data_IF_740710994506
#
_entry.id   IF_740710994506
#
_cell.length_a   1.000
_cell.length_b   1.000
_cell.length_c   1.000
_cell.angle_alpha   90.00
_cell.angle_beta   90.00
_cell.angle_gamma   90.00
#
_symmetry.space_group_name_H-M   'P 1'
#
loop_
_entity.id
_entity.type
_entity.pdbx_description
1 polymer ?
#
# COMPACT_ATOMS: atom_id res chain seq x y z
N UNK A 1 -2.70 1.79 -6.43
CA UNK A 1 -2.50 0.79 -5.77
C UNK A 1 -4.25 -0.34 -6.15
N UNK A 2 -3.66 -1.88 -5.74
CA UNK A 2 -5.10 -2.52 -5.66
C UNK A 2 -4.85 -2.89 -4.31
N UNK A 3 -6.90 -2.94 -4.22
CA UNK A 3 -7.03 -3.27 -3.32
C UNK A 3 -8.17 -4.39 -3.59
N UNK A 4 -7.60 -5.04 -2.52
CA UNK A 4 -8.02 -6.29 -2.22
C UNK A 4 -9.03 -6.74 -0.75
N UNK A 5 -10.39 -6.75 -1.18
CA UNK A 5 -11.46 -7.03 0.10
C UNK A 5 -11.62 -9.10 0.03
N UNK A 6 -11.53 -9.07 1.14
CA UNK A 6 -11.60 -10.49 1.88
C UNK A 6 -13.46 -10.17 2.32
N UNK A 7 -14.42 -11.14 1.28
CA UNK A 7 -15.61 -11.18 2.12
C UNK A 7 -15.83 -12.22 2.92
N UNK A 8 -16.11 -12.02 4.50
CA UNK A 8 -16.30 -12.95 5.30
C UNK A 8 -17.50 -14.41 4.76
N UNK A 9 -16.81 -15.46 5.10
CA UNK A 9 -17.60 -16.56 5.35
C UNK A 9 -18.48 -16.77 7.28
N UNK A 10 -17.16 -17.06 7.52
CA UNK A 10 -17.59 -17.03 9.02
C UNK A 10 -16.52 -15.96 9.78
N UNK A 11 -16.72 -15.23 10.40
CA UNK A 11 -16.09 -13.69 10.55
C UNK A 11 -15.58 -13.41 12.15
N UNK A 12 -16.49 -14.91 12.80
CA UNK A 12 -16.18 -15.10 14.55
C UNK A 12 -15.10 -15.97 14.16
N UNK A 13 -15.19 -17.43 13.57
CA UNK A 13 -13.82 -18.22 13.55
C UNK A 13 -12.79 -17.38 12.73
N UNK A 14 -12.61 -16.94 11.68
CA UNK A 14 -11.58 -16.38 11.18
C UNK A 14 -10.87 -14.96 11.21
N UNK A 15 -11.25 -14.36 12.42
CA UNK A 15 -10.77 -13.24 13.09
C UNK A 15 -10.56 -13.62 14.21
N UNK A 16 -10.58 -14.49 15.00
CA UNK A 16 -10.29 -14.67 16.19
C UNK A 16 -9.46 -15.85 16.68
N UNK A 17 -8.05 -15.44 16.93
CA UNK A 17 -6.70 -16.44 16.91
C UNK A 17 -7.08 -17.40 18.20
N UNK A 18 -8.17 -17.78 19.20
CA UNK A 18 -8.01 -18.66 19.84
C UNK A 18 -9.37 -18.80 20.13
N UNK A 19 -9.79 -20.03 20.39
CA UNK A 19 -11.18 -20.29 20.78
C UNK A 19 -11.76 -19.97 22.34
N UNK A 20 -12.70 -18.90 22.13
CA UNK A 20 -13.49 -18.38 23.17
C UNK A 20 -14.95 -18.19 22.98
N UNK A 21 -15.64 -18.37 23.95
CA UNK A 21 -17.26 -18.00 23.82
C UNK A 21 -17.94 -16.77 24.71
N UNK A 22 -16.96 -16.21 25.27
CA UNK A 22 -16.93 -14.83 26.24
C UNK A 22 -17.05 -13.72 25.55
N UNK A 23 -17.67 -12.92 25.98
CA UNK A 23 -17.34 -11.05 25.23
C UNK A 23 -16.47 -10.83 26.67
N UNK A 24 -16.33 -9.53 25.84
CA UNK A 24 -16.01 -8.53 26.69
C UNK A 24 -16.40 -8.06 28.13
N UNK A 25 -17.74 -8.71 28.48
CA UNK A 25 -17.99 -8.53 29.90
C UNK A 25 -17.70 -9.94 31.00
N UNK A 26 -16.93 -10.75 30.06
CA UNK A 26 -16.93 -12.46 30.42
C UNK A 26 -18.26 -13.13 30.08
N UNK A 27 -19.12 -12.64 29.38
CA UNK A 27 -20.48 -13.48 29.55
C UNK A 27 -20.38 -14.29 28.11
N UNK A 28 -21.00 -15.61 28.64
CA UNK A 28 -21.17 -16.34 27.69
C UNK A 28 -21.88 -15.93 26.05
N UNK A 29 -21.44 -16.09 25.20
CA UNK A 29 -22.49 -15.60 23.86
C UNK A 29 -21.98 -16.73 23.13
N UNK A 30 -23.40 -17.23 22.48
CA UNK A 30 -24.11 -18.04 21.16
C UNK A 30 -22.92 -17.85 20.07
N UNK A 31 -22.63 -16.73 19.42
CA UNK A 31 -22.25 -16.31 18.25
C UNK A 31 -20.67 -16.24 18.21
N UNK A 32 -19.99 -16.29 19.37
CA UNK A 32 -18.62 -16.49 19.41
C UNK A 32 -18.17 -18.08 19.58
N UNK A 33 -19.26 -19.06 19.53
CA UNK A 33 -19.13 -20.49 20.10
C UNK A 33 -18.27 -21.19 18.32
N UNK A 34 -18.05 -20.42 17.36
CA UNK A 34 -17.12 -20.91 16.12
C UNK A 34 -15.80 -20.48 16.14
N UNK A 35 -15.45 -19.67 17.66
CA UNK A 35 -14.03 -19.33 17.29
C UNK A 35 -12.76 -19.59 17.34
N UNK A 36 -11.47 -19.20 17.02
CA UNK A 36 -10.24 -19.66 17.05
C UNK A 36 -9.60 -20.32 15.70
N UNK A 37 -10.44 -19.82 14.50
CA UNK A 37 -9.86 -19.91 13.51
C UNK A 37 -9.02 -18.81 12.41
N UNK A 38 -8.41 -17.87 13.30
CA UNK A 38 -7.45 -17.01 12.90
C UNK A 38 -6.02 -17.13 12.50
N UNK A 39 -5.50 -18.82 12.96
CA UNK A 39 -4.22 -19.04 12.18
C UNK A 39 -4.69 -19.72 10.69
N UNK A 40 -6.04 -20.13 10.78
CA UNK A 40 -5.80 -21.06 9.46
C UNK A 40 -6.39 -19.74 8.37
N UNK A 41 -7.29 -18.80 8.53
CA UNK A 41 -7.04 -17.72 7.71
C UNK A 41 -6.03 -16.87 7.69
N UNK A 42 -5.10 -16.33 8.28
CA UNK A 42 -3.52 -16.02 8.08
C UNK A 42 -3.24 -16.91 7.47
N UNK A 43 -3.19 -18.24 7.22
CA UNK A 43 -2.43 -19.54 6.18
C UNK A 43 -3.07 -19.16 4.76
N UNK A 44 -4.56 -19.48 5.01
CA UNK A 44 -5.23 -19.03 3.84
C UNK A 44 -4.63 -17.38 3.18
N UNK A 45 -4.80 -16.54 3.60
CA UNK A 45 -3.83 -14.88 3.17
C UNK A 45 -2.32 -15.28 2.77
N UNK A 46 -1.89 -16.08 3.29
CA UNK A 46 -0.57 -16.31 3.07
C UNK A 46 -0.32 -17.30 1.49
N UNK A 47 -0.74 -18.17 1.90
CA UNK A 47 -0.78 -19.48 1.30
C UNK A 47 -1.52 -19.66 -0.18
N UNK A 48 -2.66 -19.33 -0.57
CA UNK A 48 -3.38 -19.20 -1.33
C UNK A 48 -3.95 -17.33 -1.76
N UNK A 49 -4.31 -16.30 -1.42
CA UNK A 49 -4.62 -15.69 -1.63
C UNK A 49 -3.50 -14.48 -2.16
N UNK A 50 -2.46 -14.32 -1.13
CA UNK A 50 -1.05 -13.66 -2.22
C UNK A 50 -0.59 -14.16 -3.03
N UNK A 51 -0.18 -15.27 -2.87
CA UNK A 51 -0.13 -15.73 -4.60
C UNK A 51 -0.72 -16.03 -5.54
N UNK A 52 -2.21 -16.11 -5.25
CA UNK A 52 -3.08 -15.71 -6.59
C UNK A 52 -3.36 -14.54 -7.42
N UNK A 53 -3.28 -13.22 -5.89
CA UNK A 53 -3.33 -12.11 -6.47
C UNK A 53 -1.81 -11.66 -7.02
N UNK A 54 -0.65 -12.16 -6.84
CA UNK A 54 0.32 -11.72 -6.91
C UNK A 54 0.91 -12.64 -8.69
N UNK A 55 0.09 -13.49 -9.05
CA UNK A 55 0.03 -14.15 -10.59
C UNK A 55 -0.81 -13.74 -11.15
N UNK A 56 -1.90 -12.82 -11.19
CA UNK A 56 -2.88 -12.44 -12.13
C UNK A 56 -2.76 -10.85 -12.36
N UNK A 57 -1.66 -10.04 -11.13
CA UNK A 57 -1.71 -8.55 -11.35
C UNK A 57 -0.27 -8.38 -10.89
N UNK A 58 0.10 -7.12 -11.35
CA UNK A 58 1.19 -6.62 -10.98
C UNK A 58 1.38 -6.19 -10.10
N UNK A 59 1.86 -6.66 -9.02
CA UNK A 59 1.95 -6.59 -7.24
C UNK A 59 3.35 -5.89 -7.59
N UNK A 60 3.13 -5.01 -6.13
CA UNK A 60 4.58 -4.88 -5.56
C UNK A 60 4.82 -5.33 -4.43
N UNK A 61 5.96 -5.63 -3.66
CA UNK A 61 6.19 -6.99 -2.66
C UNK A 61 5.95 -6.14 -1.45
N UNK A 62 4.88 -4.26 -1.30
CA UNK A 62 4.86 -3.60 -0.29
C UNK A 62 3.40 -4.05 -0.10
N UNK A 63 2.73 -4.48 0.71
CA UNK A 63 1.43 -5.37 1.61
C UNK A 63 1.41 -4.44 2.60
N UNK A 64 -0.42 -4.03 2.69
CA UNK A 64 -0.52 -3.67 3.93
C UNK A 64 -2.30 -4.45 4.57
N UNK A 65 -2.10 -4.48 5.39
CA UNK A 65 -3.26 -5.68 6.11
C UNK A 65 -3.91 -4.26 7.04
N UNK A 66 -5.62 -4.35 6.32
CA UNK A 66 -6.10 -3.14 7.46
C UNK A 66 -7.29 -4.13 7.67
N UNK A 67 -7.97 -3.62 8.74
CA UNK A 67 -9.13 -4.60 9.83
C UNK A 67 -9.30 -4.00 10.89
N UNK A 68 -10.56 -4.05 10.88
CA UNK A 68 -11.71 -2.97 12.35
C UNK A 68 -12.61 -4.30 12.85
N UNK A 69 -12.02 -4.29 14.26
CA UNK A 69 -12.83 -4.61 15.18
C UNK A 69 -12.15 -6.23 15.47
N UNK A 70 -12.71 -7.42 15.49
CA UNK A 70 -12.26 -8.29 14.76
C UNK A 70 -11.25 -8.75 13.86
N UNK A 71 -11.30 -7.72 13.16
CA UNK A 71 -10.58 -7.34 12.06
C UNK A 71 -9.26 -7.36 12.44
N UNK A 72 -9.25 -5.86 13.25
CA UNK A 72 -8.09 -5.22 13.98
C UNK A 72 -7.36 -6.30 14.77
N UNK A 73 -8.41 -7.25 15.50
CA UNK A 73 -7.85 -8.30 16.66
C UNK A 73 -6.89 -8.91 15.24
N UNK A 74 -7.47 -9.58 13.91
CA UNK A 74 -6.37 -10.15 13.38
C UNK A 74 -5.24 -9.60 13.11
N UNK A 75 -5.60 -8.33 12.52
CA UNK A 75 -4.53 -7.48 12.10
C UNK A 75 -2.92 -7.45 12.73
N UNK A 76 -3.38 -6.77 14.80
CA UNK A 76 -2.50 -7.29 15.76
C UNK A 76 -1.72 -8.39 15.87
N UNK A 77 -2.69 -9.56 15.70
CA UNK A 77 -1.88 -10.90 16.15
C UNK A 77 -1.06 -11.58 14.85
N UNK A 78 -1.43 -10.96 13.34
CA UNK A 78 -0.90 -11.51 12.38
C UNK A 78 0.64 -10.62 12.50
N UNK A 79 0.45 -9.64 13.06
CA UNK A 79 1.51 -8.46 12.98
C UNK A 79 3.18 -8.97 13.89
N UNK A 80 2.10 -9.76 14.90
CA UNK A 80 2.70 -10.75 15.80
C UNK A 80 3.29 -11.67 15.81
N UNK A 81 2.59 -12.56 14.95
CA UNK A 81 3.17 -14.04 14.77
C UNK A 81 3.65 -14.17 13.60
N UNK A 82 3.14 -13.64 12.69
CA UNK A 82 3.62 -13.40 11.67
C UNK A 82 4.26 -12.52 10.38
N UNK A 83 5.09 -11.34 11.26
CA UNK A 83 5.23 -9.68 10.82
C UNK A 83 5.69 -9.83 9.34
N UNK A 84 6.12 -10.58 8.89
CA UNK A 84 6.81 -10.76 7.26
C UNK A 84 5.89 -11.02 6.45
N UNK A 85 4.66 -11.48 6.40
CA UNK A 85 3.65 -11.39 5.62
C UNK A 85 2.83 -9.97 5.11
N UNK A 86 3.10 -8.85 6.06
CA UNK A 86 2.52 -7.82 5.36
C UNK A 86 3.70 -6.97 6.06
N UNK A 87 3.78 -5.47 5.30
CA UNK A 87 4.96 -4.37 5.80
C UNK A 87 4.21 -3.68 6.73
N UNK A 88 2.67 -3.28 6.37
CA UNK A 88 2.37 -2.19 7.19
C UNK A 88 0.77 -2.58 7.86
N UNK A 89 0.23 -2.26 8.74
CA UNK A 89 -0.64 -2.97 9.40
C UNK A 89 -1.57 -1.82 9.99
N UNK A 90 -2.79 -1.80 9.69
CA UNK A 90 -3.81 -1.05 10.21
C UNK A 90 -4.84 -1.96 10.54
N UNK A 91 -4.52 -1.34 12.40
CA UNK A 91 -5.81 -2.14 13.36
C UNK A 91 -6.53 -0.99 13.62
N UNK A 92 -7.76 -1.01 13.21
CA UNK A 92 -8.84 -0.03 13.44
C UNK A 92 -9.90 -0.55 14.77
N UNK A 93 -9.93 0.22 16.27
CA UNK A 93 -10.20 -0.02 17.16
C UNK A 93 -10.91 -1.46 17.46
N UNK A 94 -9.46 -2.72 17.55
CA UNK A 94 -8.94 -3.74 17.70
C UNK A 94 -9.75 -4.13 18.55
N UNK A 95 -10.51 -5.37 18.87
CA UNK A 95 -10.74 -6.29 19.78
C UNK A 95 -9.79 -6.92 20.72
N UNK A 96 -8.95 -5.76 21.24
CA UNK A 96 -7.72 -6.63 22.02
C UNK A 96 -8.31 -6.75 23.92
N UNK A 97 -9.34 -7.01 23.85
CA UNK A 97 -10.02 -7.55 25.19
C UNK A 97 -10.35 -8.87 25.13
N UNK A 98 -10.14 -9.82 23.81
CA UNK A 98 -10.40 -10.70 23.33
C UNK A 98 -9.60 -11.84 24.30
N UNK A 99 -10.62 -12.91 24.83
CA UNK A 99 -9.97 -13.87 25.69
C UNK A 99 -8.78 -14.28 26.57
N UNK A 100 -9.22 -13.19 27.18
CA UNK A 100 -8.33 -12.23 28.67
C UNK A 100 -7.17 -11.77 27.94
N UNK A 101 -7.16 -10.65 27.15
CA UNK A 101 -6.27 -10.42 26.00
C UNK A 101 -4.99 -10.72 25.71
N UNK A 102 -5.22 -11.70 25.14
CA UNK A 102 -4.00 -12.93 24.93
C UNK A 102 -3.75 -12.04 23.65
N UNK A 103 -4.01 -11.54 22.75
CA UNK A 103 -3.38 -10.52 21.46
C UNK A 103 -2.85 -9.54 22.15
N UNK A 104 -3.00 -8.73 23.13
CA UNK A 104 -2.38 -7.56 23.62
C UNK A 104 -0.97 -7.88 24.24
N UNK A 105 -1.06 -9.17 25.50
CA UNK A 105 -0.26 -10.24 25.84
C UNK A 105 1.34 -10.59 25.21
N UNK A 106 0.86 -11.43 23.90
CA UNK A 106 1.87 -11.76 23.01
C UNK A 106 2.56 -10.06 22.26
N UNK A 107 1.55 -9.13 21.81
CA UNK A 107 2.09 -8.20 21.43
C UNK A 107 3.06 -7.47 22.11
N UNK A 108 3.06 -7.15 23.49
CA UNK A 108 3.61 -6.84 24.73
C UNK A 108 5.06 -7.24 24.54
N UNK A 109 5.22 -8.59 24.17
CA UNK A 109 6.42 -9.50 24.27
C UNK A 109 7.07 -8.92 22.92
N UNK A 110 6.14 -9.42 22.35
CA UNK A 110 6.40 -8.98 20.89
C UNK A 110 7.44 -7.95 20.34
N UNK A 111 6.75 -6.98 20.79
CA UNK A 111 7.65 -5.10 20.67
C UNK A 111 8.51 -5.55 21.83
N UNK A 112 8.89 -5.70 23.14
CA UNK A 112 9.61 -5.64 24.08
C UNK A 112 11.11 -6.66 23.64
N UNK A 113 11.07 -8.05 22.41
CA UNK A 113 11.40 -8.91 21.67
C UNK A 113 12.10 -7.93 20.80
N UNK A 114 12.00 -7.19 20.25
CA UNK A 114 11.64 -6.46 19.01
C UNK A 114 11.43 -7.60 17.69
N UNK A 115 10.13 -8.32 18.05
CA UNK A 115 10.09 -9.45 17.01
C UNK A 115 9.16 -8.83 15.68
N UNK A 116 8.47 -7.51 15.57
CA UNK A 116 8.15 -6.85 14.37
C UNK A 116 9.05 -6.05 13.98
N UNK A 117 10.55 -5.83 13.62
CA UNK A 117 11.64 -5.33 12.65
C UNK A 117 10.54 -3.73 12.46
N UNK A 118 11.26 -3.70 11.32
CA UNK A 118 10.75 -2.52 10.44
C UNK A 118 9.42 -2.49 9.77
N UNK A 119 8.55 -3.02 10.41
CA UNK A 119 7.32 -3.18 10.19
C UNK A 119 6.34 -1.95 10.78
N UNK A 120 5.16 -1.13 9.93
CA UNK A 120 4.89 -0.23 10.30
C UNK A 120 3.40 -0.26 10.81
N UNK A 121 2.87 -0.16 11.93
CA UNK A 121 1.40 -0.01 12.88
C UNK A 121 0.95 1.23 12.68
N UNK A 122 -0.26 1.58 12.42
CA UNK A 122 -1.49 2.38 12.80
C UNK A 122 -2.38 1.52 13.69
N UNK A 123 -2.56 2.04 14.67
CA UNK A 123 -3.27 1.77 15.45
C UNK A 123 -4.35 3.18 16.15
N UNK A 124 -5.79 2.81 15.51
CA UNK A 124 -7.23 3.93 15.86
C UNK A 124 -8.16 3.42 17.12
N UNK A 125 -8.37 4.05 17.94
CA UNK A 125 -8.61 3.95 19.18
C UNK A 125 -9.97 5.23 19.29
N UNK A 126 -10.95 4.26 19.22
CA UNK A 126 -12.41 5.68 19.11
C UNK A 126 -12.54 5.87 20.72
N UNK A 127 -13.43 6.79 20.75
CA UNK A 127 -13.98 7.06 21.30
C UNK A 127 -15.34 6.92 22.17
N UNK A 128 -15.34 5.24 22.28
CA UNK A 128 -16.10 4.30 23.08
C UNK A 128 -16.35 4.47 23.97
N UNK A 129 -15.51 5.06 25.05
CA UNK A 129 -15.97 5.28 26.60
C UNK A 129 -17.40 6.21 26.44
N UNK A 130 -17.83 6.90 25.71
CA UNK A 130 -19.16 7.30 25.75
C UNK A 130 -20.15 6.88 25.19
N UNK A 131 -20.15 5.54 24.50
CA UNK A 131 -20.79 4.84 23.88
C UNK A 131 -22.07 3.75 24.79
N UNK A 132 -21.64 3.59 25.94
CA UNK A 132 -22.01 2.27 26.80
C UNK A 132 -20.95 1.67 27.71
N UNK A 133 -20.88 1.23 28.57
CA UNK A 133 -20.06 0.58 30.16
C UNK A 133 -19.08 -0.31 29.14
N UNK A 134 -18.68 -0.32 28.05
CA UNK A 134 -17.61 -1.09 27.20
C UNK A 134 -16.20 -0.75 27.59
N UNK A 135 -16.06 -0.18 29.03
CA UNK A 135 -14.38 -0.14 29.33
C UNK A 135 -13.40 -1.16 29.48
N UNK A 136 -13.90 -2.56 29.29
CA UNK A 136 -12.33 -3.19 29.06
C UNK A 136 -12.30 -3.01 27.32
N UNK A 137 -12.71 -3.03 26.56
CA UNK A 137 -12.55 -2.66 24.59
C UNK A 137 -11.13 -1.51 24.93
N UNK A 138 -12.25 -0.53 25.34
CA UNK A 138 -11.06 0.88 25.19
C UNK A 138 -10.00 0.63 26.39
N UNK A 139 -10.06 0.33 27.39
CA UNK A 139 -8.69 -0.08 27.97
C UNK A 139 -7.47 -0.61 27.47
N UNK A 140 -8.31 -1.87 26.79
CA UNK A 140 -7.13 -3.20 25.84
C UNK A 140 -6.61 -1.75 24.70
N UNK A 141 -7.44 -1.09 23.94
CA UNK A 141 -6.75 -0.65 22.92
C UNK A 141 -5.78 0.57 23.64
N UNK A 142 -6.33 1.44 24.72
CA UNK A 142 -5.49 2.47 24.93
C UNK A 142 -4.18 1.93 26.23
N UNK A 143 -4.18 0.52 26.82
CA UNK A 143 -2.99 -0.24 27.02
C UNK A 143 -2.05 -0.25 25.90
N UNK A 144 -2.77 -1.06 25.02
CA UNK A 144 -1.76 -1.10 23.72
C UNK A 144 -1.27 0.19 23.40
N UNK A 145 -1.74 1.36 23.04
CA UNK A 145 -1.49 2.61 22.65
C UNK A 145 -0.27 3.31 23.75
N UNK A 146 -0.36 2.82 25.06
CA UNK A 146 1.04 3.50 25.65
C UNK A 146 2.30 2.84 25.18
N UNK A 147 1.95 1.48 25.00
CA UNK A 147 3.07 0.36 24.94
C UNK A 147 3.94 0.59 23.74
N UNK A 148 3.08 1.40 22.77
CA UNK A 148 3.43 1.88 20.77
C UNK A 148 4.25 3.42 21.57
N UNK A 149 3.74 4.16 22.48
CA UNK A 149 4.26 5.21 22.73
C UNK A 149 5.77 5.18 24.08
N UNK A 150 6.02 4.20 24.33
CA UNK A 150 7.39 3.75 24.72
C UNK A 150 8.40 3.36 23.78
N UNK A 151 8.01 3.31 22.98
CA UNK A 151 8.96 3.31 21.63
C UNK A 151 9.29 4.05 21.29
N UNK A 152 10.99 4.17 20.69
CA UNK A 152 11.65 5.12 19.86
C UNK A 152 11.46 4.95 18.34
N UNK A 153 10.60 4.04 17.75
CA UNK A 153 10.27 3.86 16.68
C UNK A 153 9.14 4.68 16.26
N UNK A 154 9.16 5.41 15.22
CA UNK A 154 7.98 6.12 14.40
C UNK A 154 7.41 5.21 13.62
N UNK A 155 7.35 3.53 13.37
CA UNK A 155 6.80 2.88 12.39
C UNK A 155 5.46 2.79 13.07
N UNK A 156 5.76 2.46 14.48
CA UNK A 156 4.25 2.29 15.31
C UNK A 156 3.47 3.54 15.85
N UNK A 157 2.66 3.89 15.04
CA UNK A 157 2.40 4.86 15.55
C UNK A 157 -0.08 4.92 15.85
N UNK A 158 -0.57 5.51 16.14
CA UNK A 158 -1.62 5.21 17.03
C UNK A 158 -1.95 6.76 17.12
N UNK A 159 -3.68 6.99 16.90
CA UNK A 159 -4.35 7.78 17.47
C UNK A 159 -5.76 7.47 18.08
N UNK A 160 -6.05 8.85 18.83
CA UNK A 160 -7.30 8.68 19.43
C UNK A 160 -8.01 9.66 18.27
N UNK A 161 -9.29 8.98 18.12
CA UNK A 161 -10.56 9.51 17.59
C UNK A 161 -11.68 10.19 18.34
N UNK A 162 -11.88 11.41 19.03
CA UNK A 162 -12.63 11.95 19.99
C UNK A 162 -13.34 12.19 18.91
N UNK A 163 -14.86 11.57 19.38
CA UNK A 163 -16.23 12.07 19.04
C UNK A 163 -16.54 11.04 18.18
N UNK A 164 -15.99 10.21 17.67
CA UNK A 164 -15.83 9.06 17.13
C UNK A 164 -16.17 7.31 17.91
N UNK A 165 -17.18 7.06 17.73
CA UNK A 165 -17.76 5.58 18.26
C UNK A 165 -17.49 4.56 17.33
N UNK A 166 -17.09 3.12 17.85
CA UNK A 166 -16.68 1.86 17.79
C UNK A 166 -16.88 1.74 15.44
N UNK A 167 -18.45 2.07 15.21
CA UNK A 167 -18.91 2.24 14.06
C UNK A 167 -18.72 3.30 12.84
N UNK A 168 -18.12 4.45 13.53
CA UNK A 168 -17.72 5.72 12.61
C UNK A 168 -16.30 5.43 12.32
N UNK A 169 -15.50 5.28 13.03
CA UNK A 169 -14.14 5.50 13.59
C UNK A 169 -13.30 4.88 11.86
N UNK A 170 -14.12 3.73 11.34
CA UNK A 170 -13.27 3.21 10.13
C UNK A 170 -12.91 4.21 9.32
N UNK A 171 -13.92 4.96 8.59
CA UNK A 171 -13.75 5.45 7.42
C UNK A 171 -12.37 6.94 7.35
N UNK A 172 -12.39 7.58 8.56
CA UNK A 172 -11.86 8.51 8.98
C UNK A 172 -10.42 7.77 9.64
N UNK A 173 -10.67 6.83 9.70
CA UNK A 173 -9.18 6.46 10.47
C UNK A 173 -7.84 5.59 9.24
N UNK A 174 -8.95 4.65 8.36
CA UNK A 174 -8.48 4.92 7.21
C UNK A 174 -7.89 5.38 6.40
N UNK A 175 -8.28 6.78 6.21
CA UNK A 175 -7.67 7.79 5.61
C UNK A 175 -6.32 8.44 6.25
N UNK A 176 -6.47 8.88 7.35
CA UNK A 176 -5.56 8.87 8.59
C UNK A 176 -4.22 7.93 8.20
N UNK A 177 -4.68 6.55 8.31
CA UNK A 177 -3.39 5.75 8.15
C UNK A 177 -2.74 5.46 6.87
N UNK A 178 -3.13 5.63 5.89
CA UNK A 178 -3.00 5.28 4.15
C UNK A 178 -2.21 7.31 4.30
N UNK A 179 -2.35 7.97 4.79
CA UNK A 179 -1.94 9.55 4.82
C UNK A 179 -0.47 9.15 5.51
N UNK A 180 -0.75 8.44 6.94
CA UNK A 180 0.39 8.18 7.96
C UNK A 180 1.51 7.38 7.15
N UNK A 181 1.23 6.20 6.49
CA UNK A 181 1.35 5.42 6.15
C UNK A 181 2.01 4.79 5.26
N UNK A 182 1.72 5.39 4.00
CA UNK A 182 2.26 5.74 2.60
C UNK A 182 3.19 7.12 2.60
N UNK A 183 3.02 8.20 3.15
CA UNK A 183 3.69 9.50 3.25
C UNK A 183 3.72 10.08 2.41
N UNK A 184 2.76 10.21 1.60
CA UNK A 184 2.29 10.20 0.34
C UNK A 184 3.19 12.09 0.51
N UNK A 185 3.77 12.09 -0.41
CA UNK A 185 3.83 13.47 -0.91
C UNK A 185 4.06 13.92 -2.31
N UNK A 186 3.30 14.56 -2.44
CA UNK A 186 2.64 14.95 -4.29
C UNK A 186 4.38 15.75 -4.92
N UNK A 187 4.48 15.20 -5.89
CA UNK A 187 5.75 16.05 -6.65
C UNK A 187 5.52 17.28 -6.98
N UNK A 188 6.20 18.16 -5.97
CA UNK A 188 6.21 19.69 -6.31
C UNK A 188 6.02 20.16 -7.77
N UNK A 189 5.41 20.14 -8.61
CA UNK A 189 5.52 20.34 -10.15
C UNK A 189 5.14 21.85 -10.13
N UNK A 190 6.30 23.10 -10.31
CA UNK A 190 6.05 24.27 -10.50
C UNK A 190 5.00 24.66 -11.21
N UNK A 191 5.01 25.98 -11.09
CA UNK A 191 3.81 26.76 -11.76
C UNK A 191 3.67 26.41 -13.16
N UNK A 192 4.95 27.03 -14.33
CA UNK A 192 5.40 26.93 -15.17
C UNK A 192 5.63 25.58 -15.25
N UNK A 193 5.10 24.91 -15.00
CA UNK A 193 5.30 23.26 -15.42
C UNK A 193 6.65 22.88 -15.93
N UNK A 194 6.65 22.36 -17.10
CA UNK A 194 7.62 21.85 -18.07
C UNK A 194 8.29 22.97 -18.45
N UNK A 195 7.91 24.19 -18.39
CA UNK A 195 8.93 25.64 -19.08
C UNK A 195 9.65 25.90 -17.69
N UNK A 196 9.31 25.38 -16.42
CA UNK A 196 10.30 25.66 -15.38
C UNK A 196 11.54 24.91 -15.58
N UNK A 197 12.89 25.89 -15.78
CA UNK A 197 14.45 25.20 -15.45
C UNK A 197 14.63 23.82 -14.88
N UNK A 198 14.02 24.57 -13.57
CA UNK A 198 14.23 23.08 -12.50
C UNK A 198 13.80 22.29 -13.31
N UNK A 199 12.28 21.73 -13.19
CA UNK A 199 11.52 20.55 -13.56
C UNK A 199 11.70 19.93 -15.11
N UNK A 200 12.48 18.79 -14.67
CA UNK A 200 12.98 18.19 -15.59
C UNK A 200 12.61 16.50 -14.72
N UNK A 201 13.67 15.37 -15.69
CA UNK A 201 13.04 13.78 -15.57
C UNK A 201 14.47 13.50 -14.15
N UNK A 202 15.04 14.14 -14.12
CA UNK A 202 15.94 13.91 -12.60
C UNK A 202 15.46 14.55 -11.60
N UNK A 203 14.63 15.49 -11.57
CA UNK A 203 13.90 16.23 -10.78
C UNK A 203 13.14 15.30 -10.01
N UNK A 204 12.16 14.35 -11.10
CA UNK A 204 10.77 13.68 -11.13
C UNK A 204 11.78 12.77 -9.78
N UNK A 205 13.03 12.01 -10.70
CA UNK A 205 13.62 10.94 -10.31
C UNK A 205 14.11 11.41 -9.11
N UNK A 206 14.71 12.03 -8.49
CA UNK A 206 15.24 12.34 -7.12
C UNK A 206 14.07 11.79 -5.95
N UNK A 207 12.88 13.35 -6.65
CA UNK A 207 11.63 13.11 -5.56
C UNK A 207 11.14 11.44 -5.69
N UNK A 208 10.93 10.61 -6.41
CA UNK A 208 10.68 9.21 -5.81
C UNK A 208 11.35 8.78 -5.85
N UNK A 209 12.46 8.62 -5.89
CA UNK A 209 14.33 8.15 -5.00
C UNK A 209 13.61 8.22 -3.55
N UNK A 210 13.68 9.38 -2.87
CA UNK A 210 13.61 10.63 -1.92
C UNK A 210 12.54 9.11 -1.19
N UNK A 211 11.30 9.97 -2.03
CA UNK A 211 9.89 9.16 -1.27
C UNK A 211 9.98 7.49 -1.05
N UNK A 212 10.62 6.63 -2.19
CA UNK A 212 11.08 5.22 -1.85
C UNK A 212 12.26 4.81 -0.59
N UNK A 213 12.96 5.81 -0.34
CA UNK A 213 14.19 5.84 0.83
C UNK A 213 13.28 5.77 2.16
N UNK A 214 12.46 7.06 1.92
CA UNK A 214 11.53 7.05 2.85
C UNK A 214 10.22 6.32 3.70
N UNK A 215 9.54 5.13 2.20
CA UNK A 215 8.99 4.24 2.81
C UNK A 215 9.02 3.34 2.96
N UNK A 216 10.35 3.04 2.55
CA UNK A 216 11.04 1.07 2.90
C UNK A 216 10.72 0.45 1.73
N UNK A 217 10.12 1.24 0.66
CA UNK A 217 9.63 0.33 -0.42
C UNK A 217 9.93 1.44 -2.11
N UNK A 218 10.24 0.55 -3.18
CA UNK A 218 10.50 1.43 -4.09
C UNK A 218 8.79 1.60 -5.16
N UNK A 219 9.05 2.89 -4.81
CA UNK A 219 7.55 3.93 -5.52
C UNK A 219 8.05 4.39 -6.84
N UNK A 220 7.68 3.96 -7.81
CA UNK A 220 8.22 4.51 -9.12
C UNK A 220 7.69 5.80 -9.31
N UNK A 221 7.77 6.74 -10.57
CA UNK A 221 6.52 7.86 -11.12
C UNK A 221 5.88 7.45 -11.52
N UNK A 222 4.60 6.88 -11.70
CA UNK A 222 3.34 6.49 -12.91
C UNK A 222 3.77 6.91 -14.27
N UNK A 223 3.44 5.89 -14.84
CA UNK A 223 3.63 5.66 -16.39
C UNK A 223 3.47 6.89 -16.95
N UNK A 224 1.96 7.06 -16.82
CA UNK A 224 1.31 8.22 -17.51
C UNK A 224 1.32 9.70 -16.86
N UNK A 225 2.06 9.72 -15.97
CA UNK A 225 2.56 11.27 -15.50
C UNK A 225 3.63 11.62 -15.83
N UNK A 226 4.69 10.39 -16.54
CA UNK A 226 6.05 10.98 -17.27
C UNK A 226 5.30 11.19 -17.86
N UNK A 227 4.56 10.32 -19.18
CA UNK A 227 4.11 10.66 -20.22
C UNK A 227 4.05 11.90 -20.71
N UNK A 228 2.69 12.37 -19.72
CA UNK A 228 1.72 13.59 -19.41
C UNK A 228 3.10 14.81 -19.90
N UNK A 229 4.24 14.43 -19.17
CA UNK A 229 5.28 15.56 -19.08
C UNK A 229 6.18 15.66 -20.57
N UNK A 230 6.40 14.52 -20.70
CA UNK A 230 6.76 14.77 -22.34
C UNK A 230 5.98 14.79 -23.36
N UNK A 231 4.95 14.71 -23.16
CA UNK A 231 3.78 15.25 -24.49
C UNK A 231 3.35 16.50 -24.29
N UNK A 232 4.07 17.28 -23.24
CA UNK A 232 3.69 18.50 -22.84
C UNK A 232 4.80 19.15 -23.14
N UNK A 233 6.08 18.74 -23.29
CA UNK A 233 7.67 18.97 -23.85
C UNK A 233 7.65 19.23 -25.37
N UNK A 234 6.67 18.11 -25.86
CA UNK A 234 6.15 17.96 -27.34
C UNK A 234 5.92 19.22 -27.68
N UNK A 235 4.67 19.63 -27.39
CA UNK A 235 3.74 20.39 -27.91
C UNK A 235 4.18 22.19 -27.57
N UNK A 236 5.54 22.06 -26.53
CA UNK A 236 5.93 23.06 -26.58
C UNK A 236 7.55 23.18 -26.84
N UNK A 237 7.69 22.30 -28.13
CA UNK A 237 9.05 22.28 -29.10
C UNK A 237 10.09 22.23 -27.94
N UNK A 238 10.50 21.12 -27.13
CA UNK A 238 11.82 20.97 -25.65
C UNK A 238 11.91 19.79 -25.51
N UNK A 239 12.78 19.48 -27.04
CA UNK A 239 13.41 18.25 -27.49
C UNK A 239 14.34 17.28 -26.81
N UNK A 240 15.26 18.47 -26.07
CA UNK A 240 15.78 17.97 -24.91
C UNK A 240 15.12 17.29 -23.49
N UNK A 241 14.16 17.73 -22.79
CA UNK A 241 13.37 17.69 -22.03
C UNK A 241 11.95 16.31 -22.31
N UNK A 242 11.77 16.63 -23.03
CA UNK A 242 10.76 15.41 -24.28
C UNK A 242 11.38 14.14 -23.66
N UNK A 243 12.59 14.26 -24.65
CA UNK A 243 13.83 12.91 -24.35
C UNK A 243 14.18 12.19 -23.19
N UNK A 244 14.35 13.78 -22.24
CA UNK A 244 14.71 13.64 -21.04
C UNK A 244 13.40 12.21 -19.90
N UNK A 245 12.30 13.03 -20.23
CA UNK A 245 11.13 12.14 -19.68
C UNK A 245 10.62 10.90 -20.00
N UNK A 246 10.69 10.75 -21.58
CA UNK A 246 10.69 9.23 -22.28
C UNK A 246 11.86 8.68 -21.53
N UNK A 247 12.82 8.48 -21.92
CA UNK A 247 14.12 8.38 -20.76
C UNK A 247 13.81 7.66 -19.65
N UNK A 248 13.40 8.95 -18.60
CA UNK A 248 12.95 8.23 -17.36
C UNK A 248 11.74 7.04 -17.25
N UNK A 249 10.99 7.61 -18.21
CA UNK A 249 9.73 6.35 -18.66
C UNK A 249 10.56 4.70 -18.64
N UNK A 250 11.06 5.04 -19.76
CA UNK A 250 11.80 3.64 -20.10
C UNK A 250 12.62 2.67 -18.97
N UNK A 251 13.43 3.81 -18.11
CA UNK A 251 14.30 3.03 -17.01
C UNK A 251 13.15 2.96 -15.65
N UNK A 252 11.90 3.20 -15.96
CA UNK A 252 10.71 3.17 -15.08
C UNK A 252 10.19 1.82 -15.34
N UNK A 253 9.69 1.53 -16.58
CA UNK A 253 8.61 0.79 -17.12
C UNK A 253 9.52 0.51 -18.05
N UNK A 254 10.03 -0.63 -18.17
CA UNK A 254 11.03 -1.51 -19.14
C UNK A 254 10.28 -2.44 -19.62
N UNK A 255 9.29 -2.83 -19.68
CA UNK A 255 8.56 -3.78 -20.30
C UNK A 255 6.97 -3.17 -20.62
N UNK A 256 6.98 -1.90 -20.68
CA UNK A 256 5.57 -0.98 -21.16
C UNK A 256 5.86 -1.38 -22.90
N UNK A 257 4.72 -1.84 -23.71
CA UNK A 257 4.42 -1.40 -25.07
C UNK A 257 4.54 0.20 -25.18
N UNK A 258 4.31 0.50 -24.70
CA UNK A 258 3.49 2.44 -24.43
C UNK A 258 5.30 3.40 -24.64
N UNK A 259 5.22 2.92 -23.62
CA UNK A 259 6.85 3.61 -23.56
C UNK A 259 7.81 3.56 -24.69
N UNK A 260 8.42 2.07 -25.32
CA UNK A 260 9.39 1.81 -26.67
C UNK A 260 8.24 2.24 -27.47
N UNK A 261 6.77 2.59 -27.79
CA UNK A 261 5.71 3.26 -28.60
C UNK A 261 6.28 4.44 -28.86
N UNK A 262 6.29 5.27 -27.46
CA UNK A 262 6.84 6.82 -27.58
C UNK A 262 8.20 6.52 -28.06
N UNK A 263 8.90 6.51 -27.86
CA UNK A 263 10.06 6.83 -28.31
C UNK A 263 10.51 6.60 -29.61
N UNK A 264 10.17 5.64 -29.80
CA UNK A 264 9.63 4.96 -31.63
C UNK A 264 9.02 6.51 -32.28
N UNK A 265 8.26 6.80 -31.82
CA UNK A 265 7.45 8.07 -32.30
C UNK A 265 8.39 9.29 -32.33
N UNK A 266 8.76 9.41 -30.95
CA UNK A 266 10.18 10.08 -30.66
C UNK A 266 10.94 10.41 -31.62
N UNK A 267 12.11 9.62 -32.26
CA UNK A 267 13.09 8.94 -33.02
C UNK A 267 12.50 9.52 -34.39
N UNK A 268 11.47 8.78 -34.56
CA UNK A 268 10.73 9.20 -36.30
C UNK A 268 10.85 10.59 -36.51
N UNK A 269 10.01 11.34 -35.30
CA UNK A 269 9.99 12.83 -35.97
C UNK A 269 11.58 13.85 -36.05
N UNK A 270 12.55 13.11 -34.85
CA UNK A 270 13.73 13.97 -35.51
C UNK A 270 14.59 13.38 -36.70
N UNK A 271 13.53 12.20 -37.44
CA UNK A 271 14.84 12.09 -38.47
C UNK A 271 15.23 10.46 -37.96
N UNK A 272 15.85 9.93 -37.49
CA UNK A 272 16.62 8.92 -36.78
C UNK A 272 15.48 7.51 -36.97
N UNK A 273 15.65 7.43 -38.48
CA UNK A 273 15.05 6.53 -38.70
C UNK A 273 15.67 4.93 -37.97
N UNK A 274 16.82 5.25 -37.65
CA UNK A 274 17.63 3.79 -37.11
C UNK A 274 16.83 3.74 -35.69
N UNK A 275 16.83 4.36 -34.89
CA UNK A 275 16.21 4.13 -33.63
C UNK A 275 14.58 4.27 -33.94
N UNK A 276 14.41 5.03 -34.47
CA UNK A 276 13.01 4.57 -34.51
C UNK A 276 12.83 3.31 -34.82
N UNK A 277 12.66 2.41 -35.63
CA UNK A 277 12.57 1.24 -35.59
C UNK A 277 13.30 0.38 -34.43
N UNK A 278 13.86 0.38 -34.21
CA UNK A 278 14.80 -0.38 -33.05
C UNK A 278 13.93 -0.03 -31.72
N UNK A 279 13.03 0.79 -31.03
CA UNK A 279 12.16 1.38 -30.19
C UNK A 279 10.81 0.97 -30.97
N UNK A 280 10.62 0.98 -32.41
CA UNK A 280 9.14 0.15 -32.65
C UNK A 280 9.05 -1.67 -32.32
N UNK A 281 10.08 -1.89 -32.46
CA UNK A 281 10.32 -3.40 -32.56
C UNK A 281 10.33 -3.94 -31.24
N UNK A 282 10.87 -3.57 -30.82
CA UNK A 282 10.97 -3.40 -28.76
C UNK A 282 9.44 -3.42 -28.64
N UNK A 283 8.80 -2.25 -29.15
CA UNK A 283 7.29 -2.47 -28.61
C UNK A 283 6.33 -3.73 -28.96
N UNK A 284 6.36 -4.08 -30.18
CA UNK A 284 5.76 -5.05 -30.85
C UNK A 284 6.35 -6.52 -30.22
N UNK A 285 7.56 -6.78 -29.31
CA UNK A 285 7.36 -7.75 -28.89
C UNK A 285 6.86 -7.60 -27.65
N UNK A 286 6.64 -6.90 -26.88
CA UNK A 286 5.92 -6.77 -25.67
C UNK A 286 4.12 -7.04 -26.03
N UNK A 287 3.91 -6.21 -27.09
CA UNK A 287 2.49 -6.44 -27.53
C UNK A 287 1.99 -5.65 -29.04
N UNK A 288 1.89 -7.04 -29.39
CA UNK A 288 1.59 -6.81 -31.02
C UNK A 288 0.42 -5.74 -31.04
N UNK A 289 0.77 -4.65 -32.34
CA UNK A 289 -0.28 -3.63 -32.40
C UNK A 289 -0.25 -3.48 -34.16
N UNK A 290 -1.87 -3.17 -34.37
CA UNK A 290 -1.39 -3.62 -35.63
C UNK A 290 -0.80 -1.59 -36.36
N UNK A 291 -1.17 -0.60 -35.55
CA UNK A 291 -0.78 0.55 -36.15
C UNK A 291 0.57 0.78 -35.88
N UNK A 292 0.89 0.59 -35.10
CA UNK A 292 2.96 0.21 -34.70
C UNK A 292 3.80 -0.65 -35.89
N UNK A 293 3.16 -1.93 -36.09
CA UNK A 293 3.50 -2.94 -37.37
C UNK A 293 3.70 -1.83 -38.73
N UNK A 294 2.08 -1.23 -38.71
CA UNK A 294 2.26 -0.35 -40.43
C UNK A 294 3.14 0.78 -40.07
N UNK A 295 3.37 1.60 -39.07
CA UNK A 295 4.82 2.44 -38.80
C UNK A 295 5.96 1.81 -39.17
N UNK A 296 6.24 0.90 -38.70
CA UNK A 296 7.61 0.11 -39.02
C UNK A 296 7.80 -0.67 -40.24
N UNK A 297 6.80 -0.89 -40.76
CA UNK A 297 6.48 -1.50 -42.24
C UNK A 297 7.43 -0.19 -42.95
N UNK A 298 6.43 0.83 -42.83
CA UNK A 298 6.79 2.15 -43.58
C UNK A 298 8.23 2.57 -43.18
N UNK A 299 8.63 2.49 -42.11
CA UNK A 299 10.22 3.67 -41.80
C UNK A 299 11.28 2.57 -42.59
N UNK A 300 10.97 0.96 -42.64
CA UNK A 300 11.90 -0.14 -43.65
C UNK A 300 12.17 0.62 -45.28
N UNK A 301 11.15 1.26 -46.03
CA UNK A 301 10.83 1.97 -47.11
C UNK A 301 11.88 2.58 -47.19
#
# INVERSE_FOLDING_TARGET
MIVVAVVNTNRTRDFTPTNSTKDWNGNEQRYLRESGGGKEFTSFLEKELVPYIDSKYPTEQYRMLVGHSFGGLLVVNTLVEQPSLFNAYVAIDPSLWWDEKVVLKKAATAIQKDRIGDRKLFLAVADTVLASDNVTHSRANIAFAKMLEGQESTSLTWKYYKGENHFTVPLVAENDALRRLLEYEPLPIPEEGVESHAFHADFVRQHYTRISDKVGYRMLPPEDMIFSFALACFYRKMPEKEYGFLKLNMESYSNSYNVYKSLGQYYEKLGDKVKAIYFYEKAITIKENPETMDKLAKLRQ
#
